data_IF_894562784549
#
_entry.id   IF_894562784549
#
_cell.length_a   1.000
_cell.length_b   1.000
_cell.length_c   1.000
_cell.angle_alpha   90.00
_cell.angle_beta   90.00
_cell.angle_gamma   90.00
#
_symmetry.space_group_name_H-M   'P 1'
#
loop_
_entity.id
_entity.type
_entity.pdbx_description
1 polymer ?
#
# COMPACT_ATOMS: atom_id res chain seq x y z
N UNK A 1 -22.69 11.03 12.84
CA UNK A 1 -21.56 10.09 12.61
C UNK A 1 -19.81 11.02 12.60
N UNK A 2 -18.98 11.01 12.98
CA UNK A 2 -17.60 11.89 13.14
C UNK A 2 -16.75 10.44 12.12
N UNK A 3 -16.20 11.12 11.61
CA UNK A 3 -15.12 10.34 11.03
C UNK A 3 -13.60 10.74 11.31
N UNK A 4 -12.81 10.15 11.64
CA UNK A 4 -11.20 10.27 11.76
C UNK A 4 -10.26 9.66 11.47
N UNK A 5 -9.34 10.54 10.46
CA UNK A 5 -8.23 9.58 9.91
C UNK A 5 -7.61 8.86 11.01
N UNK A 6 -7.52 7.43 11.06
CA UNK A 6 -6.79 6.35 11.62
C UNK A 6 -5.56 6.34 11.12
N UNK A 7 -4.66 6.79 10.53
CA UNK A 7 -3.57 6.50 9.73
C UNK A 7 -3.35 7.12 8.95
N UNK A 8 -2.30 8.01 8.73
CA UNK A 8 -1.59 8.40 7.25
C UNK A 8 -0.18 7.31 6.65
N UNK A 9 -0.83 7.14 5.15
CA UNK A 9 0.59 6.09 4.56
C UNK A 9 1.42 7.22 4.35
N UNK A 10 2.63 7.94 4.22
CA UNK A 10 3.41 8.82 3.95
C UNK A 10 4.52 8.24 3.17
N UNK A 11 4.84 8.57 1.85
CA UNK A 11 6.23 7.93 1.44
C UNK A 11 6.29 7.70 -0.20
N UNK A 12 5.34 8.24 -0.83
CA UNK A 12 5.06 8.23 -2.16
C UNK A 12 5.73 10.04 -2.93
N UNK A 13 6.12 9.83 -4.06
CA UNK A 13 7.44 10.75 -4.21
C UNK A 13 6.46 11.57 -5.89
N UNK A 14 5.15 12.12 -5.24
CA UNK A 14 3.88 12.39 -6.27
C UNK A 14 2.59 11.05 -6.46
N UNK A 15 2.07 11.82 -6.90
CA UNK A 15 0.12 11.45 -7.01
C UNK A 15 0.44 9.85 -7.07
N UNK A 16 0.13 9.38 -6.11
CA UNK A 16 -0.96 8.03 -6.07
C UNK A 16 -2.08 7.74 -6.65
N UNK A 17 -2.03 6.92 -7.44
CA UNK A 17 -3.05 6.41 -8.81
C UNK A 17 -4.00 5.56 -8.04
N UNK A 18 -3.59 4.23 -7.37
CA UNK A 18 -4.38 3.23 -7.04
C UNK A 18 -3.75 2.74 -5.48
N UNK A 19 -5.05 2.47 -4.81
CA UNK A 19 -4.20 1.53 -3.57
C UNK A 19 -5.69 0.57 -3.64
N UNK A 20 -4.93 -0.40 -2.79
CA UNK A 20 -5.87 -2.38 -2.93
C UNK A 20 -5.46 -2.44 -1.38
N UNK A 21 -6.70 -2.65 -0.91
CA UNK A 21 -6.83 -3.58 0.28
C UNK A 21 -6.63 -4.99 0.00
N UNK A 22 -5.93 -6.26 0.84
CA UNK A 22 -6.27 -7.58 0.72
C UNK A 22 -7.95 -8.04 1.17
N UNK A 23 -7.81 -8.86 0.78
CA UNK A 23 -9.63 -9.12 1.40
C UNK A 23 -10.05 -9.33 2.77
N UNK A 24 -8.83 -9.45 3.53
CA UNK A 24 -8.90 -9.44 5.10
C UNK A 24 -8.56 -7.91 5.67
N UNK A 25 -8.37 -7.19 4.85
CA UNK A 25 -8.33 -5.71 5.22
C UNK A 25 -6.64 -5.57 5.76
N UNK A 26 -5.91 -6.64 5.85
CA UNK A 26 -4.67 -6.72 6.93
C UNK A 26 -3.45 -6.03 6.29
N UNK A 27 -3.61 -6.04 5.32
CA UNK A 27 -2.50 -4.89 4.14
C UNK A 27 -2.61 -4.79 3.21
N UNK A 28 -2.64 -3.19 2.46
CA UNK A 28 -2.43 -2.66 1.07
C UNK A 28 -1.81 -2.02 0.76
N UNK A 29 -1.65 -2.55 -0.77
CA UNK A 29 -0.67 -1.68 -1.76
C UNK A 29 -1.14 -0.63 -2.08
N UNK A 30 -0.28 0.12 -2.78
CA UNK A 30 -0.30 1.22 -3.38
C UNK A 30 0.51 1.61 -4.51
N UNK A 31 -0.07 2.33 -5.78
CA UNK A 31 1.28 2.43 -6.71
C UNK A 31 1.07 4.15 -7.21
N UNK A 32 2.40 4.50 -8.18
CA UNK A 32 1.74 6.01 -8.11
C UNK A 32 2.70 6.67 -9.43
N UNK A 33 2.63 7.98 -9.79
CA UNK A 33 3.68 7.86 -10.47
C UNK A 33 5.36 8.42 -10.09
N UNK A 34 5.71 7.84 -8.72
CA UNK A 34 6.85 7.61 -8.45
C UNK A 34 7.54 6.38 -9.00
N UNK A 35 6.71 5.83 -9.71
CA UNK A 35 7.43 4.55 -10.51
C UNK A 35 7.38 3.04 -9.26
N UNK A 36 6.81 3.31 -8.04
CA UNK A 36 7.14 2.57 -7.28
C UNK A 36 5.68 1.77 -6.43
N UNK A 37 5.82 0.46 -6.53
CA UNK A 37 4.46 0.23 -5.52
C UNK A 37 4.87 -0.08 -3.83
N UNK A 38 3.72 -0.01 -3.25
CA UNK A 38 4.47 0.05 -1.49
C UNK A 38 3.23 -1.18 -1.34
N UNK A 39 3.85 -1.54 -0.58
CA UNK A 39 3.21 -2.70 0.50
C UNK A 39 3.08 -2.28 1.88
N UNK A 40 2.13 -1.71 2.76
CA UNK A 40 1.66 -1.70 4.26
C UNK A 40 0.76 -2.58 4.75
N UNK A 41 1.28 -2.00 5.93
CA UNK A 41 -0.20 -2.79 7.13
C UNK A 41 -0.13 -1.72 7.19
N UNK A 42 -1.44 -1.00 7.74
CA UNK A 42 -2.08 0.07 8.41
C UNK A 42 -2.51 -0.33 9.99
N UNK A 43 -1.89 -1.08 10.07
CA UNK A 43 -2.58 -1.16 12.03
C UNK A 43 -1.49 -1.42 12.53
N UNK A 44 -0.21 -1.35 11.87
CA UNK A 44 0.96 -1.36 12.70
C UNK A 44 1.38 -0.16 12.44
N UNK A 45 1.91 0.66 13.87
CA UNK A 45 2.55 1.47 13.45
C UNK A 45 3.78 1.55 12.88
N UNK A 46 3.75 2.53 12.11
CA UNK A 46 5.13 2.65 11.16
C UNK A 46 6.31 3.93 12.14
N UNK A 47 7.82 3.31 11.60
CA UNK A 47 8.68 4.47 12.16
C UNK A 47 8.73 6.16 12.13
N UNK A 48 7.71 6.19 10.94
CA UNK A 48 7.79 7.69 10.09
C UNK A 48 6.89 8.83 11.25
N UNK A 49 6.49 8.36 12.74
CA UNK A 49 6.15 9.28 13.59
C UNK A 49 4.62 8.38 13.91
N UNK A 50 3.63 8.79 14.66
CA UNK A 50 2.47 8.37 15.81
C UNK A 50 1.48 8.87 14.65
N UNK A 51 0.74 7.93 14.71
CA UNK A 51 -0.05 7.85 13.31
C UNK A 51 0.00 7.35 11.91
N UNK A 52 1.36 7.06 11.59
CA UNK A 52 2.15 6.85 10.57
C UNK A 52 1.61 5.14 10.55
N UNK A 53 1.31 4.64 9.19
CA UNK A 53 1.23 3.57 8.83
C UNK A 53 2.44 2.73 8.82
N UNK A 54 2.71 1.05 8.82
CA UNK A 54 3.80 0.29 8.92
C UNK A 54 3.77 0.36 7.14
N UNK A 55 5.22 0.71 6.63
CA UNK A 55 5.78 0.62 5.34
C UNK A 55 6.78 -0.69 5.17
N UNK A 56 6.05 -2.00 4.78
CA UNK A 56 6.34 -3.56 4.71
C UNK A 56 7.68 -3.41 3.78
N UNK A 57 7.21 -2.75 2.49
CA UNK A 57 7.74 -2.71 1.65
C UNK A 57 7.60 -2.16 0.04
N UNK A 58 8.93 -1.46 -0.38
CA UNK A 58 9.07 -0.50 -1.21
C UNK A 58 9.87 -1.63 -2.57
N UNK A 59 8.30 -1.83 -3.53
CA UNK A 59 8.84 -2.66 -5.21
C UNK A 59 9.16 -1.22 -6.29
N UNK A 60 10.42 -1.50 -6.53
CA UNK A 60 11.35 -0.48 -7.66
C UNK A 60 11.84 -1.50 -8.60
N UNK A 61 12.32 -0.62 -10.21
CA UNK A 61 13.21 -0.84 -10.74
C UNK A 61 12.68 -1.64 -11.72
N UNK A 62 11.23 -2.63 -11.85
CA UNK A 62 10.64 -3.25 -13.39
C UNK A 62 9.86 -1.94 -14.07
N UNK A 63 9.67 -1.45 -13.64
CA UNK A 63 8.38 -0.44 -14.39
C UNK A 63 9.33 0.97 -15.18
N UNK A 64 9.42 0.96 -16.35
CA UNK A 64 10.00 2.63 -16.74
C UNK A 64 9.42 3.80 -16.97
N UNK A 65 7.69 3.38 -16.42
CA UNK A 65 6.88 4.34 -16.38
C UNK A 65 6.07 4.39 -15.18
N UNK A 66 5.37 5.40 -14.86
CA UNK A 66 4.46 5.57 -13.88
C UNK A 66 3.59 4.17 -13.38
N UNK A 67 3.18 3.90 -12.12
CA UNK A 67 2.44 2.53 -11.88
C UNK A 67 0.79 3.22 -12.02
N UNK A 68 -0.04 2.81 -12.36
CA UNK A 68 -0.99 3.45 -12.83
C UNK A 68 -2.11 2.80 -12.09
N UNK A 69 -2.07 1.04 -12.43
CA UNK A 69 -3.04 0.36 -10.85
C UNK A 69 -1.97 -0.69 -10.25
N UNK A 70 -2.80 -1.52 -9.61
CA UNK A 70 -2.23 -2.56 -8.80
C UNK A 70 -3.37 -3.66 -8.36
N UNK A 71 -3.19 -4.63 -8.64
CA UNK A 71 -3.81 -5.79 -7.95
C UNK A 71 -3.39 -6.64 -6.49
N UNK A 72 -4.38 -6.94 -6.11
CA UNK A 72 -3.76 -7.68 -4.63
C UNK A 72 -4.71 -8.75 -4.16
N UNK A 73 -4.44 -9.98 -5.13
CA UNK A 73 -5.16 -11.02 -5.03
C UNK A 73 -4.46 -12.42 -3.65
N UNK A 74 -5.58 -12.79 -2.87
CA UNK A 74 -5.05 -13.97 -2.14
C UNK A 74 -5.21 -15.23 -2.99
N UNK A 75 -3.84 -16.02 -2.86
CA UNK A 75 -4.61 -17.16 -3.25
C UNK A 75 -4.99 -18.81 -2.38
N UNK A 76 -6.21 -18.62 -2.73
CA UNK A 76 -6.57 -19.55 -1.71
C UNK A 76 -6.45 -20.56 -2.47
N UNK A 77 -6.21 -21.96 -1.43
CA UNK A 77 -5.34 -23.09 -1.74
C UNK A 77 -5.15 -23.69 -3.10
N UNK A 78 -4.62 -24.09 -3.56
CA UNK A 78 -4.00 -25.01 -4.73
C UNK A 78 -3.87 -26.46 -4.32
N UNK A 79 -5.62 -26.84 -4.29
CA UNK A 79 -5.49 -28.54 -3.88
C UNK A 79 -5.01 -29.09 -5.42
N UNK A 80 -3.77 -29.53 -4.66
CA UNK A 80 -3.07 -31.01 -5.27
C UNK A 80 -4.05 -31.90 -4.86
#
# INVERSE_FOLDING_TARGET
MKFQCARVLRGHDGPVFAVRFNEKGTYCMSCGSDRTVRLWNPHREGTEGTGSALLIKTYRGLHGYEVRDVAMYAHVHAYV
#
